data_IF_534762475017
#
_entry.id   IF_534762475017
#
_cell.length_a   1.000
_cell.length_b   1.000
_cell.length_c   1.000
_cell.angle_alpha   90.00
_cell.angle_beta   90.00
_cell.angle_gamma   90.00
#
_symmetry.space_group_name_H-M   'P 1'
#
loop_
_entity.id
_entity.type
_entity.pdbx_description
1 polymer ?
#
# COMPACT_ATOMS: atom_id res chain seq x y z
N UNK A 1 -24.70 7.60 2.01
CA UNK A 1 -23.57 6.46 2.42
C UNK A 1 -23.38 6.32 4.16
N UNK A 2 -23.34 5.19 4.14
CA UNK A 2 -23.70 4.81 6.34
C UNK A 2 -22.82 3.48 6.02
N UNK A 3 -22.46 3.57 7.49
CA UNK A 3 -21.76 2.41 7.91
C UNK A 3 -20.74 1.82 6.83
N UNK A 4 -19.90 2.98 6.52
CA UNK A 4 -18.84 2.00 5.76
C UNK A 4 -18.16 2.28 7.15
N UNK A 5 -17.26 1.68 6.47
CA UNK A 5 -15.53 1.59 7.28
C UNK A 5 -14.38 1.50 6.21
N UNK A 6 -13.81 2.95 5.98
CA UNK A 6 -12.89 3.28 4.68
C UNK A 6 -11.72 3.75 5.87
N UNK A 7 -10.05 3.12 5.20
CA UNK A 7 -9.20 3.42 5.28
C UNK A 7 -7.76 2.67 4.74
N UNK A 8 -6.94 3.36 4.96
CA UNK A 8 -5.73 3.06 4.42
C UNK A 8 -5.86 3.81 2.96
N UNK A 9 -6.81 4.49 2.79
CA UNK A 9 -6.51 5.20 1.61
C UNK A 9 -5.95 6.63 1.64
N UNK A 10 -5.88 6.95 0.32
CA UNK A 10 -5.02 8.27 0.13
C UNK A 10 -3.93 8.56 0.72
N UNK A 11 -3.16 7.40 0.79
CA UNK A 11 -1.83 7.67 1.01
C UNK A 11 -0.79 8.47 -0.09
N UNK A 12 -1.21 8.51 -1.20
CA UNK A 12 -0.42 9.00 -2.37
C UNK A 12 -0.97 10.35 -2.98
N UNK A 13 -1.99 10.52 -2.43
CA UNK A 13 -3.11 11.54 -3.22
C UNK A 13 -3.06 12.73 -1.94
N UNK A 14 -3.46 13.80 -2.36
CA UNK A 14 -3.59 14.88 -1.61
C UNK A 14 -4.76 16.02 -2.26
N UNK A 15 -5.12 16.86 -1.04
CA UNK A 15 -6.76 17.37 -1.75
C UNK A 15 -7.63 16.74 -1.62
N UNK A 16 -7.70 15.63 -0.80
CA UNK A 16 -9.10 14.69 -1.05
C UNK A 16 -8.84 14.09 0.47
N UNK A 17 -10.09 13.11 0.74
CA UNK A 17 -10.78 12.34 1.82
C UNK A 17 -10.64 11.43 1.31
N UNK A 18 -10.93 10.44 2.69
CA UNK A 18 -11.37 8.99 2.61
C UNK A 18 -12.46 8.75 2.06
N UNK A 19 -13.77 9.83 2.22
CA UNK A 19 -14.74 10.21 1.42
C UNK A 19 -14.46 11.70 0.88
N UNK A 20 -14.72 11.29 -0.68
CA UNK A 20 -14.43 12.80 -1.08
C UNK A 20 -15.82 13.04 -2.18
N UNK A 21 -16.40 14.35 -1.80
CA UNK A 21 -17.58 15.02 -2.55
C UNK A 21 -17.08 16.66 -3.14
N UNK A 22 -17.20 16.55 -4.90
CA UNK A 22 -17.32 17.62 -5.62
C UNK A 22 -19.17 17.86 -5.99
N UNK A 23 -19.60 19.10 -6.31
CA UNK A 23 -21.52 19.29 -6.38
C UNK A 23 -21.82 19.34 -6.11
N UNK A 24 -23.41 19.66 -6.22
CA UNK A 24 -24.19 20.06 -5.51
C UNK A 24 -25.16 18.52 -5.50
N UNK A 25 -25.63 17.93 -4.68
CA UNK A 25 -26.18 16.68 -4.04
C UNK A 25 -27.41 16.60 -3.10
N UNK A 26 -28.21 17.21 -3.59
CA UNK A 26 -29.46 17.22 -2.57
C UNK A 26 -29.51 16.11 -1.85
N UNK A 27 -30.78 15.91 -0.76
CA UNK A 27 -30.50 14.81 -0.12
C UNK A 27 -29.32 13.81 0.12
N UNK A 28 -28.50 14.23 -0.24
CA UNK A 28 -27.14 13.23 0.06
C UNK A 28 -26.91 13.01 1.59
N UNK A 29 -26.40 12.18 2.44
CA UNK A 29 -26.07 12.13 3.40
C UNK A 29 -25.32 11.10 3.84
N UNK A 30 -23.88 11.62 4.75
CA UNK A 30 -22.56 10.60 4.77
C UNK A 30 -23.21 10.80 6.36
N UNK A 31 -23.41 9.64 6.83
CA UNK A 31 -23.44 9.36 8.20
C UNK A 31 -23.27 7.70 8.53
N UNK A 32 -22.78 8.05 9.83
CA UNK A 32 -21.96 6.91 11.07
C UNK A 32 -20.90 6.01 10.09
N UNK A 33 -20.13 6.67 9.59
CA UNK A 33 -19.08 6.02 8.87
C UNK A 33 -17.92 5.92 9.32
N UNK A 34 -17.25 5.01 9.60
CA UNK A 34 -15.61 5.08 10.61
C UNK A 34 -14.49 4.89 9.53
N UNK A 35 -13.92 6.18 9.34
CA UNK A 35 -12.76 6.40 8.70
C UNK A 35 -11.75 6.39 9.66
N UNK A 36 -10.62 6.04 8.47
CA UNK A 36 -9.47 5.68 9.51
C UNK A 36 -7.90 5.59 8.91
N UNK A 37 -6.90 5.95 9.35
CA UNK A 37 -5.80 5.74 8.78
C UNK A 37 -5.81 6.35 7.35
N UNK A 38 -6.11 7.53 7.33
CA UNK A 38 -5.91 8.82 6.02
C UNK A 38 -5.07 9.61 5.98
N UNK A 39 -3.48 9.02 6.13
CA UNK A 39 -2.36 9.27 5.98
C UNK A 39 -1.71 10.02 4.58
N UNK A 40 -1.72 11.48 4.82
CA UNK A 40 -0.96 12.26 3.48
C UNK A 40 0.70 11.39 3.30
N UNK A 41 1.48 10.67 2.33
CA UNK A 41 2.45 10.39 1.82
C UNK A 41 3.41 12.09 2.20
N UNK A 42 4.16 12.36 2.72
CA UNK A 42 5.30 13.43 2.60
C UNK A 42 5.37 14.09 1.20
N UNK A 43 4.92 13.20 0.23
CA UNK A 43 5.21 13.53 -1.15
C UNK A 43 4.27 13.53 -2.57
N UNK A 44 2.82 13.77 -1.52
CA UNK A 44 2.10 13.58 -2.23
C UNK A 44 1.87 14.82 -3.02
N UNK A 45 1.32 16.08 -2.46
CA UNK A 45 1.79 17.08 -2.52
C UNK A 45 1.27 18.32 -1.33
N UNK A 46 0.98 19.78 -1.23
CA UNK A 46 1.06 20.51 -0.22
C UNK A 46 -0.02 20.69 0.12
N UNK A 47 -1.17 20.78 -0.16
CA UNK A 47 -2.47 20.12 0.23
C UNK A 47 -2.97 19.29 0.91
N UNK A 48 -3.74 19.32 2.35
CA UNK A 48 -4.53 18.89 3.09
C UNK A 48 -5.31 17.42 2.83
N UNK A 49 -5.30 16.83 3.21
CA UNK A 49 -5.74 15.43 3.17
C UNK A 49 -7.16 15.23 4.60
N UNK A 50 -8.43 15.15 4.40
CA UNK A 50 -9.40 15.11 5.53
C UNK A 50 -9.86 13.52 5.44
N UNK A 51 -10.70 13.46 6.24
CA UNK A 51 -11.90 12.33 6.25
C UNK A 51 -12.52 12.39 5.64
N UNK A 52 -13.58 13.16 5.99
CA UNK A 52 -14.10 13.81 4.56
C UNK A 52 -13.98 15.26 3.68
N UNK A 53 -13.84 15.25 2.57
CA UNK A 53 -13.14 16.20 1.87
C UNK A 53 -14.38 16.55 0.97
N UNK A 54 -14.55 17.77 1.58
CA UNK A 54 -15.49 18.54 0.46
C UNK A 54 -15.45 20.13 0.00
N UNK A 55 -15.11 19.51 -1.82
CA UNK A 55 -14.57 20.20 -2.50
C UNK A 55 -15.71 20.95 -3.13
N UNK A 56 -15.17 22.32 -4.15
CA UNK A 56 -16.08 23.32 -5.02
C UNK A 56 -17.49 22.85 -5.36
N UNK A 57 -18.36 23.74 -4.94
CA UNK A 57 -19.63 23.08 -5.12
C UNK A 57 -20.72 22.12 -4.37
N UNK A 58 -19.77 21.75 -3.43
CA UNK A 58 -20.25 20.45 -2.17
C UNK A 58 -21.77 21.22 -1.32
N UNK A 59 -22.66 20.75 -1.92
CA UNK A 59 -23.86 21.93 -1.34
C UNK A 59 -25.08 20.72 -0.96
N UNK A 60 -26.22 21.49 -0.61
CA UNK A 60 -27.33 20.14 -0.13
C UNK A 60 -27.40 19.19 0.39
N UNK A 61 -26.54 19.66 1.54
CA UNK A 61 -26.13 17.52 2.19
C UNK A 61 -26.07 17.67 3.28
N UNK A 62 -26.38 16.54 4.12
CA UNK A 62 -26.15 16.47 5.27
C UNK A 62 -24.54 15.64 6.06
N UNK A 63 -23.62 16.02 6.87
CA UNK A 63 -23.14 14.80 7.25
C UNK A 63 -22.59 14.85 8.81
N UNK A 64 -22.76 13.19 9.32
CA UNK A 64 -23.19 13.39 10.68
C UNK A 64 -23.17 12.19 11.22
N UNK A 65 -22.68 12.34 12.53
CA UNK A 65 -22.55 10.91 13.22
C UNK A 65 -20.99 10.21 12.92
N UNK A 66 -20.21 10.88 11.87
CA UNK A 66 -18.86 9.78 11.46
C UNK A 66 -18.28 10.42 12.40
N UNK A 67 -17.02 9.24 12.14
CA UNK A 67 -15.52 8.74 13.29
C UNK A 67 -14.10 9.37 12.43
N UNK A 68 -13.72 9.75 12.70
CA UNK A 68 -12.38 9.62 11.94
C UNK A 68 -10.95 9.41 13.11
N UNK A 69 -10.50 8.64 13.00
CA UNK A 69 -9.14 8.07 13.86
C UNK A 69 -7.77 7.89 13.15
N UNK A 70 -6.51 8.22 13.59
CA UNK A 70 -5.50 8.09 13.09
C UNK A 70 -5.14 9.10 11.31
N UNK A 71 -5.15 10.06 11.71
CA UNK A 71 -5.23 10.64 10.33
C UNK A 71 -4.89 12.26 10.42
N UNK A 72 -4.36 12.67 9.41
CA UNK A 72 -3.41 13.99 9.48
C UNK A 72 -4.82 15.37 9.99
N UNK A 73 -5.13 15.39 10.83
CA UNK A 73 -5.62 16.63 11.51
C UNK A 73 -7.38 17.29 11.09
N UNK A 74 -7.97 16.99 9.85
CA UNK A 74 -8.96 17.22 9.45
C UNK A 74 -10.56 16.18 9.73
N UNK A 75 -11.19 16.26 10.35
CA UNK A 75 -12.52 15.38 10.10
C UNK A 75 -13.42 15.60 8.65
N UNK A 76 -13.67 17.34 8.75
CA UNK A 76 -14.38 18.01 7.28
C UNK A 76 -13.26 18.83 6.80
N UNK A 77 -12.64 18.42 5.64
CA UNK A 77 -11.50 19.82 5.36
C UNK A 77 -12.10 20.75 4.11
N UNK A 78 -11.99 21.83 3.31
CA UNK A 78 -12.26 22.35 2.15
C UNK A 78 -13.13 23.09 1.90
N UNK A 79 -13.57 24.11 1.08
CA UNK A 79 -14.46 24.74 1.02
C UNK A 79 -15.94 24.40 0.30
N UNK A 80 -17.06 24.59 1.22
CA UNK A 80 -18.42 23.80 0.90
C UNK A 80 -19.16 24.94 0.42
N UNK A 81 -20.24 24.18 -0.13
CA UNK A 81 -21.70 25.25 -0.39
C UNK A 81 -21.50 25.87 0.92
N UNK A 82 -22.88 26.84 1.31
CA UNK A 82 -23.57 27.21 1.94
C UNK A 82 -24.44 26.12 2.88
N UNK A 83 -25.28 25.30 1.98
CA UNK A 83 -26.09 24.23 2.39
C UNK A 83 -25.22 23.18 2.66
N UNK A 84 -24.38 22.86 3.81
CA UNK A 84 -24.02 21.75 4.22
C UNK A 84 -23.82 21.78 5.45
N UNK A 85 -25.17 20.81 5.89
CA UNK A 85 -25.03 20.38 7.14
C UNK A 85 -24.43 19.48 8.03
N UNK A 86 -23.54 19.99 9.15
CA UNK A 86 -22.72 19.38 9.84
C UNK A 86 -22.93 18.99 11.42
N UNK A 87 -23.03 17.66 11.87
CA UNK A 87 -22.90 17.60 13.33
C UNK A 87 -22.61 16.28 13.70
N UNK A 88 -22.53 16.30 14.89
CA UNK A 88 -21.82 14.88 16.04
C UNK A 88 -20.60 14.19 14.44
N UNK A 89 -19.46 15.04 13.95
CA UNK A 89 -18.68 14.12 13.58
C UNK A 89 -17.71 14.10 14.56
N UNK A 90 -16.76 13.30 15.08
CA UNK A 90 -16.08 13.13 16.08
C UNK A 90 -14.64 12.32 15.58
N UNK A 91 -14.03 13.00 16.74
CA UNK A 91 -12.56 11.66 16.64
C UNK A 91 -12.40 10.61 17.23
N UNK A 92 -13.34 10.00 18.08
CA UNK A 92 -13.83 9.16 18.76
C UNK A 92 -15.41 8.54 18.85
N UNK A 93 -15.74 7.65 18.32
CA UNK A 93 -17.08 7.02 19.00
C UNK A 93 -17.46 5.33 18.75
N UNK A 94 -17.28 4.54 19.55
CA UNK A 94 -17.11 2.94 19.86
C UNK A 94 -18.31 2.77 19.15
N UNK A 95 -19.30 3.15 19.50
CA UNK A 95 -20.63 3.00 18.62
C UNK A 95 -20.47 2.75 17.00
N UNK A 96 -20.81 3.92 16.53
CA UNK A 96 -19.99 4.05 14.99
C UNK A 96 -18.85 3.23 14.66
N UNK A 97 -17.78 3.08 15.29
CA UNK A 97 -16.44 2.11 14.69
C UNK A 97 -16.78 0.64 14.61
N UNK A 98 -17.94 0.23 16.03
CA UNK A 98 -18.05 -1.35 15.82
C UNK A 98 -19.07 -1.35 14.59
N UNK A 99 -20.25 -0.28 14.52
CA UNK A 99 -21.09 -0.63 13.46
C UNK A 99 -20.81 -0.75 11.60
N UNK A 100 -19.17 0.20 11.81
CA UNK A 100 -18.76 0.74 10.55
C UNK A 100 -18.21 -0.91 9.83
N UNK A 101 -18.43 -0.86 8.60
CA UNK A 101 -17.97 -1.89 7.56
C UNK A 101 -18.28 -1.93 6.28
N UNK A 102 -18.95 -3.11 5.31
CA UNK A 102 -19.99 -3.37 4.21
C UNK A 102 -21.28 -3.14 4.79
N UNK A 103 -22.36 -2.55 4.52
CA UNK A 103 -23.70 -2.83 4.85
C UNK A 103 -24.05 -4.52 4.42
N UNK A 104 -25.10 -5.38 5.13
CA UNK A 104 -24.97 -6.53 4.63
C UNK A 104 -25.27 -7.31 3.42
N UNK A 105 -25.70 -6.17 2.89
CA UNK A 105 -26.18 -6.59 1.31
C UNK A 105 -24.47 -6.43 0.44
N UNK A 106 -23.40 -5.97 0.96
CA UNK A 106 -22.49 -6.03 0.29
C UNK A 106 -21.53 -6.76 1.08
N UNK A 107 -21.22 -7.19 2.11
CA UNK A 107 -20.33 -7.88 2.93
C UNK A 107 -19.98 -9.50 2.09
N UNK A 108 -20.78 -9.72 0.94
CA UNK A 108 -20.18 -10.53 -0.12
C UNK A 108 -18.62 -10.15 -0.89
N UNK A 109 -18.58 -8.59 -1.19
CA UNK A 109 -17.26 -8.10 -1.61
C UNK A 109 -16.10 -7.83 -0.81
N UNK A 110 -16.09 -8.16 0.79
CA UNK A 110 -15.27 -8.26 1.69
C UNK A 110 -14.22 -9.98 1.09
N UNK A 111 -15.41 -10.73 1.39
CA UNK A 111 -14.95 -11.92 1.42
C UNK A 111 -13.97 -12.56 -0.15
N UNK A 112 -14.22 -11.42 -1.57
CA UNK A 112 -13.49 -11.21 -2.77
C UNK A 112 -12.16 -10.69 -2.82
N UNK A 113 -11.68 -10.28 -1.67
CA UNK A 113 -10.57 -9.37 -1.86
C UNK A 113 -10.12 -9.96 -0.64
N UNK A 114 -10.14 -10.44 0.97
CA UNK A 114 -9.77 -11.28 2.06
C UNK A 114 -9.34 -11.97 1.50
N UNK A 115 -8.00 -12.95 1.32
CA UNK A 115 -7.20 -14.02 1.51
C UNK A 115 -7.41 -14.92 2.58
N UNK A 116 -8.01 -14.26 3.69
CA UNK A 116 -7.60 -15.26 4.78
C UNK A 116 -9.44 -15.54 5.19
N UNK A 117 -10.21 -14.93 4.47
CA UNK A 117 -11.85 -15.12 4.55
C UNK A 117 -12.03 -16.69 4.71
N UNK A 118 -12.88 -17.04 5.47
CA UNK A 118 -13.62 -18.62 5.77
C UNK A 118 -12.21 -19.42 5.61
N UNK A 119 -10.79 -19.01 5.61
CA UNK A 119 -10.24 -20.15 5.54
C UNK A 119 -9.65 -21.17 7.17
N UNK A 120 -9.07 -22.21 6.73
CA UNK A 120 -8.74 -22.94 7.75
C UNK A 120 -7.79 -21.79 8.45
N UNK A 121 -8.10 -22.01 10.54
CA UNK A 121 -7.25 -21.75 11.41
C UNK A 121 -6.78 -22.60 11.89
N UNK A 122 -5.69 -22.06 13.07
CA UNK A 122 -4.92 -22.55 14.30
C UNK A 122 -4.71 -21.21 15.32
N UNK A 123 -5.04 -21.60 17.00
CA UNK A 123 -4.56 -20.94 17.65
C UNK A 123 -3.42 -21.20 18.72
N UNK A 124 -3.15 -20.84 19.99
CA UNK A 124 -2.49 -21.23 21.04
C UNK A 124 -3.78 -21.75 22.06
N UNK A 125 -4.49 -21.00 21.68
CA UNK A 125 -5.60 -21.54 22.48
C UNK A 125 -7.12 -20.84 22.38
N UNK A 126 -8.32 -21.53 22.34
CA UNK A 126 -9.64 -20.68 22.20
C UNK A 126 -10.17 -20.67 24.33
N UNK A 127 -10.84 -19.76 24.19
CA UNK A 127 -11.30 -19.54 25.46
C UNK A 127 -12.81 -19.98 25.31
N UNK A 128 -13.66 -19.92 24.26
CA UNK A 128 -14.76 -20.29 24.30
C UNK A 128 -14.94 -21.10 22.32
N UNK A 129 -16.48 -21.48 22.47
CA UNK A 129 -16.66 -21.61 20.36
C UNK A 129 -17.12 -20.42 20.36
N UNK A 130 -17.37 -19.71 20.99
CA UNK A 130 -17.94 -18.41 20.85
C UNK A 130 -16.94 -17.47 20.16
N UNK A 131 -15.82 -17.53 21.06
CA UNK A 131 -14.81 -16.72 20.99
C UNK A 131 -13.32 -17.77 19.51
N UNK A 132 -13.85 -18.59 19.01
CA UNK A 132 -13.46 -19.63 18.32
C UNK A 132 -12.23 -18.78 17.44
N UNK A 133 -10.93 -19.46 16.69
CA UNK A 133 -10.37 -19.09 15.58
C UNK A 133 -11.08 -18.53 14.42
N UNK A 134 -12.09 -19.52 14.24
CA UNK A 134 -12.33 -18.62 12.62
C UNK A 134 -13.49 -17.36 12.85
N UNK A 135 -13.57 -16.89 14.21
CA UNK A 135 -14.31 -15.72 14.34
C UNK A 135 -13.38 -14.37 13.70
N UNK A 136 -12.01 -14.47 13.51
CA UNK A 136 -11.25 -13.68 13.45
C UNK A 136 -11.32 -13.29 11.76
N UNK A 137 -12.03 -14.06 10.87
CA UNK A 137 -11.93 -14.13 9.63
C UNK A 137 -13.33 -14.31 8.90
N UNK A 138 -14.28 -13.57 9.54
CA UNK A 138 -15.72 -14.22 9.02
C UNK A 138 -16.41 -12.66 8.76
N UNK A 139 -15.60 -11.52 8.43
CA UNK A 139 -15.96 -10.57 7.85
C UNK A 139 -17.08 -9.67 8.64
N UNK A 140 -17.23 -10.03 10.20
CA UNK A 140 -18.09 -9.67 11.18
C UNK A 140 -17.26 -9.08 12.44
N UNK A 141 -17.41 -7.62 12.26
CA UNK A 141 -17.04 -6.66 13.49
C UNK A 141 -17.42 -6.94 14.82
N UNK A 142 -18.39 -7.49 14.88
CA UNK A 142 -18.97 -8.56 15.91
C UNK A 142 -18.97 -9.30 16.56
N UNK A 143 -17.87 -10.14 16.03
CA UNK A 143 -17.15 -11.24 17.06
C UNK A 143 -15.83 -11.35 16.86
N UNK A 144 -15.34 -12.37 17.42
CA UNK A 144 -13.47 -12.11 17.11
C UNK A 144 -13.31 -13.19 17.58
N UNK A 145 -11.74 -13.86 17.72
CA UNK A 145 -11.20 -14.82 18.22
C UNK A 145 -10.66 -14.37 20.02
N UNK A 146 -10.22 -14.92 21.46
CA UNK A 146 -10.24 -14.75 22.03
C UNK A 146 -9.14 -16.22 22.43
N UNK A 147 -7.78 -15.77 23.12
CA UNK A 147 -7.23 -16.70 24.13
C UNK A 147 -7.95 -17.02 25.31
N UNK A 148 -7.58 -18.24 25.79
CA UNK A 148 -8.02 -18.65 27.31
C UNK A 148 -7.28 -17.31 28.11
N UNK A 149 -8.17 -17.19 29.55
CA UNK A 149 -7.46 -16.04 30.10
C UNK A 149 -6.03 -16.33 30.84
N UNK A 150 -5.31 -17.45 30.59
CA UNK A 150 -4.34 -18.77 31.28
C UNK A 150 -3.16 -18.24 29.80
N UNK A 151 -3.34 -17.90 28.93
CA UNK A 151 -2.64 -18.19 27.66
C UNK A 151 -1.17 -16.48 28.09
N UNK A 152 -0.43 -17.18 28.29
CA UNK A 152 0.96 -16.02 28.24
C UNK A 152 1.61 -15.76 27.07
N UNK A 153 1.02 -17.24 25.76
CA UNK A 153 2.18 -16.40 24.42
C UNK A 153 1.11 -16.32 23.62
N UNK A 154 -0.15 -15.66 23.22
CA UNK A 154 -1.46 -15.90 22.74
C UNK A 154 -0.91 -15.55 21.20
N UNK A 155 -1.46 -16.49 20.57
CA UNK A 155 -1.12 -16.26 18.73
C UNK A 155 -2.14 -16.54 18.00
N UNK A 156 -2.78 -16.68 16.70
CA UNK A 156 -3.61 -16.91 16.15
C UNK A 156 -2.82 -17.20 14.76
N UNK A 157 -3.46 -18.06 13.90
CA UNK A 157 -3.06 -18.39 12.28
C UNK A 157 -4.11 -18.71 11.85
N UNK A 158 -4.04 -18.45 10.39
CA UNK A 158 -4.55 -18.98 9.01
C UNK A 158 -3.36 -19.45 8.20
N UNK A 159 -4.32 -20.34 7.32
CA UNK A 159 -3.76 -21.12 6.16
C UNK A 159 -4.26 -20.69 4.67
N UNK A 160 -3.87 -19.76 4.07
CA UNK A 160 -4.69 -19.25 3.24
C UNK A 160 -4.72 -20.38 1.99
N UNK A 161 -4.60 -21.80 2.24
CA UNK A 161 -4.28 -22.89 1.60
C UNK A 161 -3.12 -23.02 0.11
N UNK A 162 -2.48 -21.95 -0.25
CA UNK A 162 -1.26 -22.09 -0.92
C UNK A 162 -0.65 -20.37 -0.73
N UNK A 163 0.67 -20.77 -1.13
CA UNK A 163 1.56 -19.39 -1.04
C UNK A 163 0.86 -18.43 -1.28
N UNK A 164 0.72 -17.13 -1.55
CA UNK A 164 0.48 -16.02 -2.12
C UNK A 164 1.54 -14.69 -1.90
N UNK A 165 2.07 -14.18 -2.88
CA UNK A 165 2.56 -12.56 -2.70
C UNK A 165 2.02 -11.85 -2.11
N UNK A 166 1.86 -11.11 -1.05
CA UNK A 166 0.76 -10.76 -0.02
C UNK A 166 1.44 -9.28 -0.03
N UNK A 167 0.33 -8.30 -0.21
CA UNK A 167 0.83 -6.70 -0.97
C UNK A 167 -0.04 -5.84 0.34
N UNK A 168 -1.26 -6.10 1.11
CA UNK A 168 -1.22 -5.62 2.58
C UNK A 168 -1.95 -6.35 3.54
N UNK A 169 -1.87 -5.79 5.03
CA UNK A 169 -2.97 -6.36 5.74
C UNK A 169 -3.74 -5.14 6.16
N UNK A 170 -4.83 -5.70 7.02
CA UNK A 170 -4.81 -5.06 8.18
C UNK A 170 -6.19 -6.34 9.20
N UNK A 171 -5.56 -5.20 10.28
CA UNK A 171 -5.70 -5.83 11.44
C UNK A 171 -6.88 -5.03 12.68
N UNK A 172 -7.96 -5.79 13.22
CA UNK A 172 -8.96 -5.12 13.93
C UNK A 172 -8.59 -5.81 15.16
N UNK A 173 -8.05 -5.32 16.37
CA UNK A 173 -8.40 -5.77 17.14
C UNK A 173 -9.40 -6.04 18.30
N UNK A 174 -9.67 -5.83 19.53
CA UNK A 174 -10.71 -4.93 19.84
C UNK A 174 -11.50 -4.06 19.92
N UNK A 175 -12.97 -4.48 19.50
CA UNK A 175 -13.73 -2.96 19.28
C UNK A 175 -14.86 -2.70 20.14
N UNK A 176 -15.61 -3.67 20.51
CA UNK A 176 -16.85 -3.55 21.03
C UNK A 176 -16.03 -3.04 22.30
N UNK A 177 -15.39 -3.20 23.34
CA UNK A 177 -14.65 -2.75 25.00
C UNK A 177 -13.34 -2.14 24.75
N UNK A 178 -12.96 -1.25 25.04
CA UNK A 178 -11.64 -0.61 25.17
C UNK A 178 -11.01 -1.23 26.17
N UNK A 179 -9.30 -2.21 25.52
CA UNK A 179 -8.88 -3.10 26.24
C UNK A 179 -7.60 -2.96 25.93
N UNK A 180 -6.36 -1.83 26.39
CA UNK A 180 -5.34 -1.41 25.85
C UNK A 180 -4.47 -2.77 25.32
N UNK A 181 -4.21 -3.61 26.25
CA UNK A 181 -3.21 -4.58 26.16
C UNK A 181 -3.40 -5.65 24.66
N UNK A 182 -4.70 -5.55 24.26
CA UNK A 182 -5.25 -6.47 23.09
C UNK A 182 -4.49 -5.15 21.80
N UNK A 183 -4.06 -4.40 22.06
CA UNK A 183 -4.12 -3.19 21.12
C UNK A 183 -2.45 -2.82 20.95
N UNK A 184 -1.46 -3.25 21.80
CA UNK A 184 -0.12 -2.93 21.79
C UNK A 184 0.79 -4.28 21.66
N UNK A 185 2.19 -4.85 21.54
CA UNK A 185 3.19 -5.61 21.64
C UNK A 185 2.92 -6.77 21.05
N UNK A 186 2.41 -6.48 19.88
CA UNK A 186 2.41 -7.87 18.46
C UNK A 186 3.10 -7.83 17.26
N UNK A 187 3.07 -9.09 16.73
CA UNK A 187 3.66 -9.15 15.45
C UNK A 187 2.34 -9.67 14.65
N UNK A 188 2.38 -9.71 13.28
CA UNK A 188 2.09 -10.54 11.93
C UNK A 188 2.98 -10.64 11.04
N UNK A 189 3.05 -11.69 11.11
CA UNK A 189 4.12 -13.03 10.32
C UNK A 189 3.27 -13.81 9.76
N UNK A 190 4.65 -13.79 8.22
CA UNK A 190 4.18 -14.73 7.29
C UNK A 190 5.23 -16.03 7.39
N UNK A 191 4.88 -17.01 6.98
CA UNK A 191 5.59 -18.53 6.88
C UNK A 191 5.30 -19.04 5.81
N UNK A 192 6.10 -19.92 5.08
CA UNK A 192 5.58 -21.26 4.24
C UNK A 192 5.64 -22.30 5.06
N UNK A 193 5.95 -22.61 6.70
CA UNK A 193 6.21 -23.30 7.64
C UNK A 193 4.92 -23.16 8.79
N UNK A 194 3.83 -24.15 9.14
CA UNK A 194 2.88 -24.15 9.76
C UNK A 194 3.26 -23.66 11.24
N UNK A 195 4.42 -24.26 11.67
CA UNK A 195 5.39 -23.90 13.27
C UNK A 195 5.55 -23.04 13.22
N UNK A 196 6.06 -22.33 12.35
CA UNK A 196 6.74 -20.62 12.23
C UNK A 196 8.10 -20.92 12.75
N UNK A 197 8.60 -22.13 12.80
CA UNK A 197 10.07 -22.00 13.24
C UNK A 197 10.97 -21.16 12.32
N UNK A 198 10.51 -20.50 11.13
CA UNK A 198 11.24 -19.64 10.34
C UNK A 198 9.88 -18.79 9.93
N UNK A 199 9.96 -17.46 10.17
CA UNK A 199 8.75 -16.44 10.08
C UNK A 199 9.82 -14.91 9.28
N UNK A 200 9.15 -14.41 8.31
CA UNK A 200 9.07 -12.77 8.29
C UNK A 200 7.86 -12.05 9.15
N UNK A 201 8.55 -11.11 9.67
CA UNK A 201 7.97 -9.65 10.04
C UNK A 201 7.23 -8.73 9.35
N UNK A 202 5.54 -9.09 8.58
CA UNK A 202 4.75 -8.37 8.01
C UNK A 202 4.58 -7.06 9.06
N UNK A 203 4.21 -6.78 9.60
CA UNK A 203 3.91 -5.92 10.45
C UNK A 203 4.59 -6.36 11.77
N UNK A 204 4.37 -5.07 12.73
CA UNK A 204 4.31 -5.19 14.01
C UNK A 204 3.81 -3.70 14.61
N UNK A 205 2.61 -3.68 15.81
CA UNK A 205 2.62 -2.98 16.84
C UNK A 205 3.44 -3.16 18.19
N UNK A 206 4.63 -2.12 18.69
CA UNK A 206 5.21 -1.70 19.42
C UNK A 206 4.58 -2.08 21.33
N UNK A 207 5.05 -1.75 21.90
CA UNK A 207 4.49 -1.25 22.85
C UNK A 207 3.89 0.16 23.45
N UNK A 208 3.38 0.82 22.65
CA UNK A 208 2.74 2.06 21.75
C UNK A 208 1.15 1.23 21.46
N UNK A 209 0.94 1.73 22.71
CA UNK A 209 -1.21 1.11 22.71
C UNK A 209 -1.68 2.37 21.07
N UNK A 210 -2.37 1.56 20.23
CA UNK A 210 -2.70 2.15 19.15
C UNK A 210 -4.24 2.92 20.11
N UNK A 211 -4.83 4.11 19.36
CA UNK A 211 -5.97 4.13 19.73
C UNK A 211 -7.14 3.09 19.56
N UNK A 212 -7.64 3.40 20.44
CA UNK A 212 -9.17 3.00 20.88
C UNK A 212 -9.98 2.58 19.44
N UNK A 213 -10.42 1.06 19.50
CA UNK A 213 -10.69 1.26 17.40
C UNK A 213 -10.23 0.99 16.68
N UNK A 214 -8.83 1.36 16.82
CA UNK A 214 -7.67 1.32 15.15
C UNK A 214 -7.57 0.55 14.94
N UNK A 215 -7.45 0.28 13.52
CA UNK A 215 -7.08 -1.08 12.55
C UNK A 215 -5.63 -0.36 12.37
N UNK A 216 -4.59 -1.84 12.75
CA UNK A 216 -3.19 -1.62 12.22
C UNK A 216 -3.24 -2.19 10.94
N UNK A 217 -2.97 -1.10 10.16
CA UNK A 217 -3.23 -1.63 8.47
C UNK A 217 -1.58 -1.37 8.51
N UNK A 218 -0.82 -2.31 7.39
CA UNK A 218 0.13 -2.69 6.60
C UNK A 218 0.59 -2.43 5.41
N UNK A 219 1.37 -2.21 4.52
CA UNK A 219 1.70 -2.79 3.38
C UNK A 219 2.52 -3.46 3.42
N UNK A 220 2.50 -4.81 2.73
CA UNK A 220 3.55 -5.69 2.68
C UNK A 220 4.62 -5.76 1.55
N UNK A 221 5.97 -5.03 1.86
CA UNK A 221 6.88 -5.05 0.91
C UNK A 221 7.59 -6.04 0.51
N UNK A 222 7.00 -7.59 0.84
CA UNK A 222 7.85 -8.76 0.93
C UNK A 222 7.68 -9.16 -0.01
N UNK A 223 8.78 -9.68 -0.53
CA UNK A 223 8.82 -10.39 -2.21
C UNK A 223 8.92 -11.68 -1.70
N UNK A 224 9.02 -12.38 -0.95
CA UNK A 224 8.57 -13.89 -0.80
C UNK A 224 7.04 -13.93 -0.77
N UNK A 225 6.26 -15.34 -0.84
CA UNK A 225 5.01 -15.76 -0.79
C UNK A 225 4.90 -16.64 0.18
N UNK A 226 3.72 -16.48 1.28
CA UNK A 226 3.25 -16.77 2.35
C UNK A 226 1.96 -17.62 2.11
N UNK A 227 2.53 -19.01 3.08
CA UNK A 227 1.01 -19.80 3.25
C UNK A 227 0.01 -19.37 4.37
N UNK A 228 0.76 -19.19 5.38
CA UNK A 228 0.52 -18.89 6.52
C UNK A 228 0.39 -17.63 6.86
N UNK A 229 -0.70 -16.99 7.68
CA UNK A 229 -0.13 -15.97 8.62
C UNK A 229 -0.22 -15.90 9.76
N UNK A 230 0.53 -15.37 10.90
CA UNK A 230 0.02 -15.64 12.24
C UNK A 230 0.48 -14.42 12.85
N UNK A 231 -1.04 -13.46 14.08
CA UNK A 231 -0.42 -12.55 14.34
C UNK A 231 -0.51 -13.13 16.28
N UNK A 232 0.79 -13.03 16.48
CA UNK A 232 1.45 -13.04 18.11
C UNK A 232 1.63 -12.13 18.99
N UNK A 233 1.01 -12.26 20.50
CA UNK A 233 2.07 -10.81 21.04
C UNK A 233 3.23 -11.69 21.19
N UNK A 234 4.08 -10.32 21.69
CA UNK A 234 5.86 -10.07 21.61
C UNK A 234 6.14 -9.87 23.29
N UNK A 235 4.71 -9.93 24.14
CA UNK A 235 4.35 -9.64 25.80
C UNK A 235 3.51 -10.95 26.13
N UNK A 236 3.44 -11.14 27.38
CA UNK A 236 2.16 -11.99 27.97
C UNK A 236 1.30 -11.58 28.17
N UNK A 237 0.62 -10.58 27.77
CA UNK A 237 -0.48 -10.18 27.85
C UNK A 237 -1.56 -10.49 27.32
N UNK A 238 -3.06 -10.66 27.52
CA UNK A 238 -4.25 -10.78 26.74
C UNK A 238 -4.48 -10.53 25.26
N UNK A 239 -5.25 -10.75 24.31
CA UNK A 239 -5.05 -10.58 23.17
C UNK A 239 -6.56 -10.61 22.65
N UNK A 240 -6.77 -9.98 21.70
CA UNK A 240 -8.44 -10.24 20.96
C UNK A 240 -8.25 -9.85 19.96
N UNK A 241 -8.88 -10.41 18.42
CA UNK A 241 -8.83 -10.08 17.11
C UNK A 241 -10.20 -10.57 17.04
N UNK A 242 -10.69 -8.97 16.50
CA UNK A 242 -12.00 -9.04 16.09
C UNK A 242 -11.43 -9.12 14.21
N UNK A 243 -11.15 -9.24 13.81
CA UNK A 243 -10.91 -9.02 11.94
C UNK A 243 -9.36 -9.41 12.21
N UNK A 244 -8.74 -10.23 11.16
CA UNK A 244 -7.65 -10.12 9.92
C UNK A 244 -8.11 -10.04 8.85
N UNK A 245 -7.56 -9.55 7.92
CA UNK A 245 -7.94 -9.12 6.36
C UNK A 245 -6.05 -9.40 5.62
N UNK A 246 -6.11 -10.11 5.12
CA UNK A 246 -5.05 -9.63 4.07
C UNK A 246 -5.00 -10.31 2.77
N UNK A 247 -4.30 -9.16 1.71
CA UNK A 247 -4.74 -9.16 0.31
C UNK A 247 -3.56 -9.75 -0.49
N UNK A 248 -3.53 -10.24 -1.76
CA UNK A 248 -3.05 -10.41 -2.73
C UNK A 248 -1.59 -9.05 -2.98
N UNK A 249 -0.33 -9.10 -3.17
CA UNK A 249 0.16 -8.00 -3.95
C UNK A 249 -0.34 -8.18 -5.17
N UNK A 250 -0.68 -6.50 -6.04
CA UNK A 250 -1.36 -6.59 -6.85
C UNK A 250 -2.61 -6.33 -7.24
N UNK A 251 -3.29 -6.40 -6.07
CA UNK A 251 -4.65 -6.10 -6.52
C UNK A 251 -5.53 -7.43 -6.82
N UNK A 252 -6.90 -7.70 -7.00
CA UNK A 252 -7.54 -8.43 -7.06
C UNK A 252 -8.28 -8.61 -8.46
N UNK A 253 -7.58 -7.62 -9.66
CA UNK A 253 -7.83 -7.79 -11.08
C UNK A 253 -6.34 -8.29 -11.79
N UNK A 254 -5.13 -8.62 -11.32
CA UNK A 254 -4.09 -9.17 -12.45
C UNK A 254 -4.20 -10.85 -12.61
N UNK A 255 -5.24 -10.87 -13.03
CA UNK A 255 -6.10 -12.13 -14.25
C UNK A 255 -5.45 -11.09 -15.44
N UNK A 256 -4.73 -10.14 -16.08
CA UNK A 256 -4.86 -9.47 -17.25
C UNK A 256 -3.52 -8.11 -17.07
N UNK A 257 -2.33 -8.34 -17.26
CA UNK A 257 -1.80 -8.01 -18.10
C UNK A 257 -0.55 -8.95 -18.59
N UNK A 258 -0.17 -8.27 -19.70
CA UNK A 258 0.86 -9.28 -20.25
C UNK A 258 2.06 -9.11 -19.53
N UNK A 259 2.69 -9.86 -18.70
CA UNK A 259 4.21 -10.03 -18.33
C UNK A 259 5.47 -9.61 -19.70
N UNK A 260 6.07 -8.59 -19.61
CA UNK A 260 6.79 -8.45 -20.44
C UNK A 260 8.05 -9.56 -20.90
N UNK A 261 8.36 -10.27 -21.70
CA UNK A 261 9.23 -11.27 -21.75
C UNK A 261 10.43 -10.32 -22.40
N UNK A 262 11.15 -9.65 -21.48
CA UNK A 262 12.41 -9.46 -22.22
C UNK A 262 13.69 -10.41 -21.77
N UNK A 263 14.33 -10.38 -23.33
CA UNK A 263 15.46 -12.03 -22.75
C UNK A 263 17.02 -11.04 -22.05
N UNK A 264 17.22 -11.77 -21.08
CA UNK A 264 18.16 -11.48 -19.94
C UNK A 264 19.59 -11.13 -20.77
N UNK A 265 19.81 -12.49 -22.03
CA UNK A 265 20.97 -11.91 -22.58
C UNK A 265 21.39 -10.94 -23.84
N UNK A 266 20.37 -10.28 -23.84
CA UNK A 266 19.75 -8.94 -24.79
C UNK A 266 20.21 -7.70 -24.04
N UNK A 267 21.11 -6.71 -24.68
CA UNK A 267 21.63 -5.59 -24.02
C UNK A 267 20.55 -4.46 -25.16
N UNK A 268 19.37 -3.71 -24.37
CA UNK A 268 18.68 -2.89 -24.89
C UNK A 268 18.90 -1.40 -24.59
N UNK A 269 18.46 -0.50 -25.30
CA UNK A 269 18.30 1.06 -25.29
C UNK A 269 16.63 1.20 -24.83
N UNK A 270 17.03 2.15 -23.49
CA UNK A 270 16.06 2.83 -23.02
C UNK A 270 15.25 3.74 -23.80
N UNK A 271 14.70 4.01 -24.39
CA UNK A 271 14.70 5.42 -25.36
C UNK A 271 13.27 6.02 -24.27
N UNK A 272 12.91 7.77 -24.05
CA UNK A 272 12.31 8.01 -23.60
C UNK A 272 11.24 8.86 -24.61
N UNK A 273 10.14 8.46 -24.95
CA UNK A 273 8.96 8.91 -26.12
C UNK A 273 9.10 10.67 -25.99
N UNK A 274 9.20 11.35 -24.76
CA UNK A 274 9.64 12.62 -24.88
C UNK A 274 9.94 13.30 -26.01
N UNK A 275 11.61 12.75 -25.75
CA UNK A 275 12.86 13.65 -26.31
C UNK A 275 13.60 13.05 -27.29
N UNK A 276 12.80 11.69 -27.09
CA UNK A 276 13.76 10.35 -28.31
C UNK A 276 15.01 10.08 -27.72
N UNK A 277 15.43 10.81 -26.70
CA UNK A 277 17.09 10.24 -26.15
C UNK A 277 16.74 9.13 -25.34
N UNK A 278 17.99 8.08 -24.93
CA UNK A 278 18.12 7.17 -24.51
C UNK A 278 18.88 7.34 -23.07
N UNK A 279 18.27 6.50 -22.05
CA UNK A 279 18.52 6.68 -21.07
C UNK A 279 20.50 6.28 -21.15
N UNK A 280 21.00 6.64 -20.36
CA UNK A 280 22.53 6.91 -20.14
C UNK A 280 23.02 7.05 -18.69
N UNK A 281 24.24 6.69 -18.37
CA UNK A 281 24.95 7.21 -17.05
C UNK A 281 25.88 8.20 -17.35
N UNK A 282 25.97 9.37 -16.95
CA UNK A 282 26.71 10.46 -17.03
C UNK A 282 28.31 9.96 -17.23
N UNK A 283 29.04 10.90 -17.96
CA UNK A 283 30.04 10.58 -18.36
C UNK A 283 30.65 9.18 -18.16
N UNK A 284 29.63 8.36 -18.57
CA UNK A 284 29.74 6.96 -18.94
C UNK A 284 30.93 6.33 -17.51
N UNK A 285 30.56 6.82 -16.19
CA UNK A 285 30.99 6.47 -14.82
C UNK A 285 30.64 4.98 -14.88
N UNK A 286 31.42 4.37 -13.49
CA UNK A 286 31.56 2.93 -13.11
C UNK A 286 31.11 3.25 -12.00
N UNK A 287 31.07 3.69 -11.52
CA UNK A 287 30.94 4.51 -9.93
C UNK A 287 29.69 4.08 -9.51
N UNK A 288 29.48 3.98 -8.10
CA UNK A 288 27.99 4.37 -7.10
C UNK A 288 27.68 5.51 -7.40
N UNK A 289 26.82 5.79 -7.02
CA UNK A 289 26.14 7.15 -7.08
C UNK A 289 25.97 7.51 -8.29
N UNK A 290 26.73 7.11 -9.60
CA UNK A 290 26.87 8.03 -10.73
C UNK A 290 25.06 8.25 -11.09
N UNK A 291 25.09 9.86 -11.71
CA UNK A 291 23.46 9.56 -12.04
C UNK A 291 22.84 8.98 -13.48
N UNK A 292 22.08 8.69 -13.50
CA UNK A 292 21.50 8.55 -14.86
C UNK A 292 20.83 9.95 -15.53
N UNK A 293 21.05 9.19 -16.23
CA UNK A 293 20.49 10.94 -17.36
C UNK A 293 20.14 10.55 -18.42
N UNK A 294 19.57 11.18 -19.62
CA UNK A 294 19.01 11.03 -21.05
C UNK A 294 20.68 11.81 -21.89
N UNK A 295 20.63 10.86 -23.28
CA UNK A 295 21.47 11.07 -23.75
C UNK A 295 21.01 10.85 -25.43
N UNK A 296 21.74 12.29 -26.31
CA UNK A 296 21.98 11.36 -28.01
C UNK A 296 22.03 10.07 -27.60
N UNK A 297 21.80 9.27 -28.66
CA UNK A 297 22.14 8.02 -29.08
C UNK A 297 23.65 7.80 -29.34
N UNK A 298 24.33 7.34 -29.07
CA UNK A 298 26.10 7.40 -29.37
C UNK A 298 26.77 6.19 -29.88
N UNK A 299 26.11 5.10 -29.28
CA UNK A 299 26.17 3.63 -29.57
C UNK A 299 27.07 2.77 -28.19
N UNK A 300 27.15 3.61 -27.19
CA UNK A 300 28.16 3.22 -25.92
C UNK A 300 27.46 2.30 -25.13
N UNK A 301 28.18 1.82 -24.46
CA UNK A 301 27.93 0.51 -23.48
C UNK A 301 27.00 1.51 -22.50
N UNK A 302 27.39 2.59 -21.59
CA UNK A 302 26.22 3.07 -20.63
C UNK A 302 25.51 3.54 -21.13
N UNK A 303 24.70 3.74 -22.37
CA UNK A 303 23.24 3.40 -23.36
C UNK A 303 22.40 2.27 -23.31
N UNK A 304 23.80 0.92 -23.41
CA UNK A 304 22.75 -0.39 -22.88
C UNK A 304 22.27 -0.89 -21.55
N UNK A 305 21.75 -1.60 -21.39
CA UNK A 305 20.68 -1.95 -20.52
C UNK A 305 20.48 -3.14 -20.78
N UNK A 306 20.74 -4.02 -19.41
CA UNK A 306 19.91 -5.70 -19.34
C UNK A 306 18.64 -5.32 -18.58
N UNK A 307 17.63 -6.17 -19.13
CA UNK A 307 16.36 -5.86 -18.29
C UNK A 307 15.98 -7.61 -17.83
N UNK A 308 16.20 -7.53 -16.74
CA UNK A 308 16.56 -9.23 -16.17
C UNK A 308 15.72 -9.48 -14.77
N UNK A 309 14.27 -10.60 -15.68
CA UNK A 309 13.07 -10.65 -14.56
C UNK A 309 13.87 -11.28 -13.42
N UNK A 310 13.35 -10.69 -11.94
CA UNK A 310 13.62 -11.49 -10.65
C UNK A 310 12.73 -11.89 -9.89
N UNK A 311 11.24 -11.93 -10.26
CA UNK A 311 10.40 -12.64 -9.56
C UNK A 311 9.21 -12.07 -10.22
N UNK A 312 7.83 -12.80 -10.51
CA UNK A 312 6.73 -12.01 -10.81
C UNK A 312 7.32 -11.11 -12.34
N UNK A 313 5.92 -9.95 -12.51
CA UNK A 313 5.85 -8.83 -12.74
C UNK A 313 7.61 -8.17 -12.72
N UNK A 314 8.39 -8.22 -11.43
CA UNK A 314 9.58 -7.70 -11.18
C UNK A 314 11.09 -7.74 -11.83
N UNK A 315 11.15 -6.68 -12.54
CA UNK A 315 12.69 -6.70 -13.17
C UNK A 315 13.93 -6.02 -12.21
N UNK A 316 15.51 -6.06 -12.52
CA UNK A 316 16.28 -5.23 -12.52
C UNK A 316 16.72 -4.61 -13.35
N UNK A 317 16.78 -3.33 -14.02
CA UNK A 317 17.65 -3.14 -15.27
C UNK A 317 19.18 -2.33 -14.73
N UNK A 318 20.18 -3.27 -15.24
CA UNK A 318 21.24 -3.25 -14.91
C UNK A 318 21.94 -2.53 -16.67
N UNK A 319 22.95 -1.95 -16.04
CA UNK A 319 23.71 -0.72 -17.43
C UNK A 319 24.65 -1.90 -17.67
N UNK A 320 25.10 -2.16 -19.07
CA UNK A 320 25.98 -3.42 -19.41
C UNK A 320 27.69 -2.48 -19.39
N UNK A 321 28.03 -0.98 -19.45
CA UNK A 321 29.14 -0.20 -19.29
C UNK A 321 29.48 -0.73 -17.35
N UNK A 322 28.93 -0.52 -16.52
CA UNK A 322 29.31 -0.77 -14.98
C UNK A 322 28.47 -2.05 -14.66
N UNK A 323 27.35 -2.82 -15.05
CA UNK A 323 27.19 -4.49 -14.51
C UNK A 323 26.68 -4.01 -13.15
N UNK A 324 26.47 -2.03 -13.32
CA UNK A 324 25.25 -1.48 -11.77
C UNK A 324 23.39 -1.93 -12.44
N UNK A 325 23.15 -1.52 -11.31
CA UNK A 325 21.38 -1.33 -11.41
C UNK A 325 21.01 -0.14 -11.26
N UNK A 326 20.39 0.24 -11.96
CA UNK A 326 19.16 1.46 -12.14
C UNK A 326 18.38 1.09 -10.26
N UNK A 327 18.78 2.80 -9.42
CA UNK A 327 18.21 2.39 -8.45
C UNK A 327 17.89 4.27 -8.01
N UNK A 328 16.73 4.07 -7.40
CA UNK A 328 16.19 5.13 -7.00
C UNK A 328 17.47 5.81 -5.32
N UNK A 329 18.20 6.74 -5.66
CA UNK A 329 19.00 6.64 -4.74
C UNK A 329 18.65 7.01 -3.25
N UNK A 330 18.79 6.20 -2.43
CA UNK A 330 18.53 5.83 -1.05
C UNK A 330 17.61 5.55 -0.85
N UNK A 331 17.09 5.18 -1.31
CA UNK A 331 15.48 4.48 -1.22
C UNK A 331 14.73 5.19 -1.13
N UNK A 332 14.92 6.72 -1.09
CA UNK A 332 13.89 7.78 -0.95
C UNK A 332 12.48 7.65 -1.33
N UNK A 333 11.29 8.17 -0.65
CA UNK A 333 10.09 8.24 -1.32
C UNK A 333 9.55 9.20 -2.10
N UNK A 334 10.99 10.17 -2.15
CA UNK A 334 10.69 11.99 -2.83
C UNK A 334 10.29 11.84 -3.90
N UNK A 335 9.41 12.48 -4.31
CA UNK A 335 9.54 12.67 -5.75
C UNK A 335 10.57 13.97 -6.40
N UNK A 336 11.02 13.72 -7.65
CA UNK A 336 12.00 14.20 -8.35
C UNK A 336 13.07 13.47 -7.20
N UNK A 337 13.68 12.54 -6.68
CA UNK A 337 14.98 11.83 -5.99
C UNK A 337 15.39 11.12 -7.37
N UNK A 338 17.03 11.96 -7.62
CA UNK A 338 17.35 10.98 -8.92
C UNK A 338 17.54 9.68 -8.89
N UNK A 339 17.68 9.22 -10.17
CA UNK A 339 18.34 8.01 -10.52
C UNK A 339 19.82 7.98 -10.74
N UNK A 340 19.83 6.61 -9.95
CA UNK A 340 21.49 6.31 -10.05
C UNK A 340 21.77 5.46 -10.68
N UNK A 341 23.08 5.14 -10.71
CA UNK A 341 23.53 3.63 -10.71
C UNK A 341 24.16 3.26 -9.42
N UNK A 342 23.78 2.03 -8.78
CA UNK A 342 24.63 1.42 -7.65
C UNK A 342 24.70 -0.09 -8.07
N UNK A 343 25.58 -0.74 -7.40
CA UNK A 343 26.27 -2.23 -7.13
C UNK A 343 24.98 -3.43 -6.67
N UNK A 344 24.02 -3.58 -7.46
CA UNK A 344 23.23 -4.77 -7.08
C UNK A 344 23.00 -5.43 -5.88
N UNK A 345 22.15 -4.63 -5.19
CA UNK A 345 21.89 -5.40 -3.61
C UNK A 345 20.41 -6.31 -3.70
N UNK A 346 19.68 -5.60 -4.50
CA UNK A 346 18.54 -6.56 -4.76
C UNK A 346 17.61 -6.00 -3.40
N UNK A 347 17.83 -4.40 -3.15
CA UNK A 347 16.80 -3.77 -2.54
C UNK A 347 15.62 -3.70 -2.81
N UNK A 348 14.16 -2.97 -2.68
CA UNK A 348 13.18 -2.95 -3.14
C UNK A 348 13.45 -1.36 -4.35
N UNK A 349 14.39 -0.28 -3.68
CA UNK A 349 14.74 0.32 -4.53
C UNK A 349 15.31 0.56 -5.71
N UNK A 350 16.04 -0.99 -6.10
CA UNK A 350 16.54 -1.59 -7.49
C UNK A 350 15.83 -1.92 -8.43
N UNK A 351 14.19 -2.51 -8.17
CA UNK A 351 13.52 -3.52 -8.92
C UNK A 351 12.35 -2.33 -9.25
N UNK A 352 11.43 -2.76 -10.50
CA UNK A 352 10.94 -2.01 -11.76
C UNK A 352 9.48 -3.05 -12.21
N UNK A 353 8.51 -2.86 -12.05
CA UNK A 353 7.23 -2.93 -13.08
C UNK A 353 7.62 -2.53 -14.13
N UNK A 354 7.05 -3.03 -15.39
CA UNK A 354 7.21 -2.77 -16.62
C UNK A 354 5.67 -2.74 -16.90
N UNK A 355 5.05 -1.59 -17.20
CA UNK A 355 3.68 -1.39 -17.42
C UNK A 355 3.22 -1.22 -18.57
N UNK A 356 2.53 -1.96 -19.61
CA UNK A 356 2.69 -2.11 -21.04
C UNK A 356 1.32 -0.80 -21.20
N UNK A 357 1.91 0.36 -22.33
CA UNK A 357 0.70 0.90 -22.69
C UNK A 357 0.54 1.14 -24.56
N UNK A 358 0.00 1.61 -24.84
CA UNK A 358 -0.16 1.63 -26.44
C UNK A 358 1.37 2.57 -26.92
N UNK A 359 2.21 3.40 -26.05
CA UNK A 359 2.79 4.06 -27.03
C UNK A 359 4.34 3.31 -26.41
N UNK A 360 4.80 2.59 -25.59
CA UNK A 360 5.73 2.34 -24.93
C UNK A 360 5.74 1.48 -23.03
N UNK A 361 6.31 1.69 -22.17
CA UNK A 361 6.01 1.31 -20.83
C UNK A 361 6.50 2.33 -19.76
N UNK A 362 5.28 2.32 -18.83
CA UNK A 362 5.67 3.11 -17.96
C UNK A 362 6.71 2.46 -16.82
N UNK A 363 7.39 2.37 -16.58
CA UNK A 363 8.70 1.65 -15.61
C UNK A 363 8.69 2.71 -14.15
N UNK A 364 7.69 1.29 -13.33
CA UNK A 364 7.50 2.04 -12.23
C UNK A 364 8.59 1.02 -11.03
N UNK A 365 8.83 1.85 -10.08
CA UNK A 365 9.59 1.57 -9.09
C UNK A 365 8.92 0.27 -7.90
N UNK A 366 8.96 -0.77 -7.49
CA UNK A 366 8.64 -1.71 -7.20
C UNK A 366 7.87 -1.24 -5.48
N UNK A 367 8.76 -0.14 -4.83
CA UNK A 367 8.29 0.30 -3.51
C UNK A 367 7.89 1.49 -3.25
N UNK A 368 7.97 2.58 -4.52
CA UNK A 368 7.48 3.55 -4.32
C UNK A 368 6.09 4.20 -5.53
N UNK A 369 6.33 2.89 -6.12
CA UNK A 369 5.38 2.68 -7.02
C UNK A 369 5.24 3.90 -8.26
N UNK A 370 6.27 5.33 -7.65
CA UNK A 370 6.74 6.34 -8.73
C UNK A 370 7.38 5.62 -10.08
N UNK A 371 7.26 6.09 -11.29
CA UNK A 371 7.65 6.29 -12.50
C UNK A 371 8.85 6.73 -12.77
N UNK A 372 9.52 6.21 -13.22
CA UNK A 372 10.89 6.50 -14.13
C UNK A 372 10.30 7.70 -14.93
N UNK A 373 10.99 8.52 -14.83
CA UNK A 373 11.58 9.59 -15.82
C UNK A 373 12.54 11.02 -15.93
N UNK A 374 12.06 11.87 -17.07
CA UNK A 374 13.51 12.40 -17.47
C UNK A 374 12.84 13.81 -16.58
N UNK A 375 13.61 14.66 -15.88
CA UNK A 375 13.41 15.37 -14.74
C UNK A 375 12.33 16.64 -15.38
N UNK A 376 11.37 16.83 -14.73
CA UNK A 376 10.61 18.04 -15.63
C UNK A 376 9.95 18.34 -16.83
N UNK A 377 10.15 16.67 -17.48
CA UNK A 377 10.03 16.80 -19.05
C UNK A 377 11.18 17.13 -20.13
N UNK A 378 12.51 17.22 -19.45
CA UNK A 378 13.64 17.68 -20.59
C UNK A 378 13.84 17.52 -21.86
N UNK A 379 14.39 17.73 -22.42
CA UNK A 379 14.38 17.21 -23.86
C UNK A 379 16.02 17.53 -24.04
N UNK A 380 16.86 18.18 -23.20
CA UNK A 380 18.09 18.23 -23.43
C UNK A 380 18.94 17.31 -23.10
N UNK A 381 20.18 17.14 -23.39
CA UNK A 381 21.26 15.91 -23.36
C UNK A 381 22.00 16.02 -22.09
N UNK A 382 22.03 15.10 -21.52
CA UNK A 382 22.33 14.99 -20.06
C UNK A 382 21.60 15.57 -18.68
N UNK A 383 20.43 15.56 -19.40
CA UNK A 383 19.16 15.80 -18.37
C UNK A 383 19.18 14.40 -17.80
N UNK A 384 19.20 15.02 -16.05
CA UNK A 384 19.12 13.60 -15.02
C UNK A 384 17.61 13.23 -15.27
N UNK A 385 17.72 11.62 -15.22
CA UNK A 385 16.45 11.22 -14.96
C UNK A 385 16.27 10.85 -12.97
N UNK A 386 15.05 11.12 -13.14
CA UNK A 386 14.48 10.51 -11.32
C UNK A 386 13.10 9.89 -11.09
N UNK A 387 12.68 10.01 -9.96
CA UNK A 387 10.92 9.25 -10.28
C UNK A 387 10.14 10.21 -9.69
N UNK A 388 9.03 9.86 -10.35
CA UNK A 388 8.02 11.20 -9.81
C UNK A 388 6.43 10.20 -10.12
N UNK A 389 5.13 11.11 -9.99
CA UNK A 389 4.12 10.94 -9.48
C UNK A 389 3.98 10.12 -11.09
N UNK A 390 3.44 8.52 -11.38
CA UNK A 390 2.74 7.86 -12.48
C UNK A 390 1.81 8.98 -13.17
N UNK A 391 2.11 9.81 -14.02
CA UNK A 391 1.03 10.75 -14.61
C UNK A 391 0.73 10.17 -15.81
N UNK A 392 1.63 9.04 -16.45
CA UNK A 392 1.56 8.24 -17.75
C UNK A 392 1.64 9.99 -18.75
N UNK A 393 2.63 10.68 -18.81
CA UNK A 393 3.28 11.69 -19.34
C UNK A 393 4.17 11.56 -20.80
N UNK A 394 4.53 11.95 -21.69
CA UNK A 394 5.92 11.83 -22.28
C UNK A 394 6.74 11.19 -22.17
N UNK A 395 7.23 12.33 -21.40
CA UNK A 395 8.33 11.77 -20.47
C UNK A 395 8.61 10.89 -19.42
N UNK A 396 7.84 10.07 -19.07
CA UNK A 396 7.72 9.30 -18.35
C UNK A 396 7.57 7.84 -18.99
N UNK A 397 7.46 7.64 -20.13
CA UNK A 397 6.66 6.83 -21.13
C UNK A 397 8.47 6.50 -21.54
N UNK A 398 8.60 4.90 -21.86
CA UNK A 398 9.64 4.38 -22.47
C UNK A 398 9.61 3.48 -23.74
N UNK A 399 9.94 3.09 -24.43
CA UNK A 399 10.56 2.35 -26.00
C UNK A 399 11.96 1.34 -25.23
N UNK A 400 11.87 0.15 -25.15
CA UNK A 400 12.71 -0.73 -25.25
C UNK A 400 13.16 -1.43 -26.43
N UNK A 401 14.36 -0.84 -26.74
CA UNK A 401 14.87 -1.84 -28.07
C UNK A 401 16.15 -1.75 -28.49
#
# INVERSE_FOLDING_TARGET
>A
MSHNRVGNVLNQLCDAGGIYHLSNSPDTVFAENYIHDVERTPTACGSPVGGIYLDEGSDNMTIRNNVLSNTTNFIIQNRNGSNVTKSDNTTTGTSTMVASGLEAGYRGLLAKINLAYAKTTSTSSDYSTSFGSAKAIDNNASTGWSPTGSDTSPWWQVDLGAPYALGQFSLTTRHEQDQPETRSSFEVRGSNDPDFAGYVVLGRQDSATLPYGATLTGKIDVRQKFRYVRVAKTDSAYFYITELSVQQAGGALEGSATTPDFNPSTYYTIKNVNSGLLADVHDSSTADGAAAVQRAANNGLAQQWSVVRVSGNLYKIVNRNSGKALDVNSGSHTKGTKLIQWTYHGGNNQLWYFEPTSAGYVIRNFETRQAAETSAGSTADGAGLAQWAALNQPHQLWTIQ
#
